data_IF_473098236940
#
_entry.id   IF_473098236940
#
_cell.length_a   1.000
_cell.length_b   1.000
_cell.length_c   1.000
_cell.angle_alpha   90.00
_cell.angle_beta   90.00
_cell.angle_gamma   90.00
#
_symmetry.space_group_name_H-M   'P 1'
#
loop_
_entity.id
_entity.type
_entity.pdbx_description
1 polymer ?
#
# COMPACT_ATOMS: atom_id res chain seq x y z
N UNK A 1 14.60 -20.62 -17.21
CA UNK A 1 13.17 -20.65 -17.08
C UNK A 1 12.76 -19.31 -17.97
N UNK A 2 11.49 -19.25 -18.43
CA UNK A 2 10.70 -17.82 -19.46
C UNK A 2 9.92 -17.58 -18.49
N UNK A 3 10.00 -16.39 -17.82
CA UNK A 3 9.01 -15.32 -17.00
C UNK A 3 8.23 -14.48 -17.85
N UNK A 4 6.84 -14.22 -17.62
CA UNK A 4 6.26 -12.91 -18.17
C UNK A 4 5.74 -12.11 -17.23
N UNK A 5 6.13 -10.76 -17.42
CA UNK A 5 5.95 -10.09 -15.78
C UNK A 5 4.53 -9.39 -16.28
N UNK A 6 3.39 -9.17 -15.80
CA UNK A 6 1.87 -8.53 -16.49
C UNK A 6 2.15 -7.23 -15.87
N UNK A 7 1.60 -6.06 -16.20
CA UNK A 7 1.31 -4.90 -15.53
C UNK A 7 2.65 -4.29 -15.17
N UNK A 8 3.66 -4.69 -16.51
CA UNK A 8 4.99 -3.98 -16.49
C UNK A 8 4.96 -2.41 -16.70
N UNK A 9 5.51 -1.64 -15.79
CA UNK A 9 6.33 -0.17 -16.18
C UNK A 9 7.76 -0.41 -16.32
N UNK A 10 7.75 0.48 -17.16
CA UNK A 10 9.45 0.90 -17.12
C UNK A 10 10.24 0.88 -15.81
N UNK A 11 10.06 1.33 -15.06
CA UNK A 11 10.91 1.18 -13.83
C UNK A 11 10.58 -0.32 -13.33
N UNK A 12 9.35 -1.22 -13.54
CA UNK A 12 9.98 -3.02 -13.17
C UNK A 12 10.81 -3.42 -14.44
N UNK A 13 11.31 -3.10 -15.54
CA UNK A 13 11.80 -3.34 -16.52
C UNK A 13 13.58 -2.94 -16.14
N UNK A 14 13.40 -2.00 -15.55
CA UNK A 14 15.27 -1.23 -15.54
C UNK A 14 16.02 -1.83 -13.76
N UNK A 15 14.83 -2.29 -13.11
CA UNK A 15 15.07 -2.67 -12.03
C UNK A 15 15.19 -4.41 -12.24
N UNK A 16 14.12 -5.42 -13.03
CA UNK A 16 14.48 -6.78 -13.49
C UNK A 16 15.71 -7.13 -14.20
N UNK A 17 15.62 -6.26 -15.53
CA UNK A 17 16.81 -6.57 -16.60
C UNK A 17 18.28 -6.46 -15.79
N UNK A 18 18.56 -5.55 -14.62
CA UNK A 18 19.84 -5.43 -13.88
C UNK A 18 20.11 -6.56 -12.97
N UNK A 19 19.01 -7.56 -12.40
CA UNK A 19 19.72 -8.83 -11.96
C UNK A 19 18.74 -10.04 -12.26
N UNK A 20 18.63 -9.98 -13.35
CA UNK A 20 17.29 -11.09 -14.60
C UNK A 20 18.66 -12.38 -14.63
N UNK A 21 19.87 -11.63 -15.22
CA UNK A 21 21.38 -12.35 -15.90
C UNK A 21 21.64 -13.56 -14.87
N UNK A 22 21.86 -13.01 -13.66
CA UNK A 22 22.55 -13.63 -12.44
C UNK A 22 21.16 -14.82 -11.80
N UNK A 23 19.94 -14.64 -12.20
CA UNK A 23 19.01 -15.73 -11.31
C UNK A 23 18.39 -16.62 -13.15
N UNK A 24 19.17 -16.25 -14.14
CA UNK A 24 18.65 -17.40 -14.97
C UNK A 24 17.71 -17.09 -15.39
N UNK A 25 16.80 -15.71 -15.41
CA UNK A 25 15.66 -15.67 -15.79
C UNK A 25 15.69 -15.04 -16.97
N UNK A 26 14.71 -15.89 -18.07
CA UNK A 26 14.30 -14.69 -19.20
C UNK A 26 13.09 -14.27 -19.24
N UNK A 27 12.92 -12.87 -19.06
CA UNK A 27 11.99 -12.03 -18.69
C UNK A 27 11.41 -11.38 -20.15
N UNK A 28 9.96 -11.35 -19.91
CA UNK A 28 9.29 -10.73 -21.12
C UNK A 28 8.04 -10.30 -20.24
N UNK A 29 8.10 -9.14 -20.76
CA UNK A 29 7.45 -7.96 -20.46
C UNK A 29 6.42 -7.44 -21.19
N UNK A 30 5.09 -7.48 -20.41
CA UNK A 30 3.44 -6.98 -20.96
C UNK A 30 2.98 -5.71 -19.94
N UNK A 31 2.74 -5.04 -20.89
CA UNK A 31 1.82 -3.90 -20.04
C UNK A 31 0.70 -4.24 -19.84
N UNK A 32 -0.02 -5.62 -20.36
CA UNK A 32 -1.60 -5.39 -20.06
C UNK A 32 -1.48 -5.96 -18.81
N UNK A 33 -2.69 -5.91 -18.06
CA UNK A 33 -2.95 -6.48 -16.66
C UNK A 33 -2.91 -8.00 -16.73
N UNK A 34 -2.82 -8.95 -15.65
CA UNK A 34 -3.55 -10.20 -15.85
C UNK A 34 -5.06 -10.37 -15.66
N UNK A 35 -5.75 -10.88 -16.50
CA UNK A 35 -7.13 -10.72 -16.49
C UNK A 35 -7.58 -12.52 -16.85
N UNK A 36 -9.11 -13.15 -16.66
CA UNK A 36 -9.15 -13.63 -17.58
C UNK A 36 -9.23 -13.32 -19.18
N UNK A 37 -8.89 -12.41 -19.50
CA UNK A 37 -9.36 -12.44 -20.91
C UNK A 37 -8.27 -11.63 -21.18
N UNK A 38 -6.66 -11.63 -20.85
CA UNK A 38 -5.27 -12.01 -20.82
C UNK A 38 -4.43 -12.90 -20.55
N UNK A 39 -5.25 -13.44 -19.84
CA UNK A 39 -4.67 -14.96 -19.63
C UNK A 39 -3.92 -15.72 -20.40
N UNK A 40 -4.28 -15.71 -22.08
CA UNK A 40 -4.12 -16.38 -22.95
C UNK A 40 -2.58 -15.97 -23.42
N UNK A 41 -1.65 -14.80 -22.86
CA UNK A 41 -0.69 -13.85 -23.66
C UNK A 41 0.34 -15.09 -22.58
N UNK A 42 0.34 -15.91 -21.56
CA UNK A 42 1.03 -16.25 -20.77
C UNK A 42 1.57 -17.80 -21.21
N UNK A 43 0.95 -18.41 -22.52
CA UNK A 43 0.95 -19.40 -23.43
C UNK A 43 2.58 -19.77 -23.17
N UNK A 44 3.30 -20.64 -23.13
CA UNK A 44 4.37 -20.59 -23.86
C UNK A 44 5.80 -20.19 -23.07
N UNK A 45 5.44 -19.63 -21.55
CA UNK A 45 5.89 -19.29 -20.56
C UNK A 45 5.82 -20.32 -19.17
N UNK A 46 7.08 -20.30 -18.53
CA UNK A 46 7.20 -21.39 -17.18
C UNK A 46 6.17 -20.70 -16.23
N UNK A 47 6.50 -19.70 -16.11
CA UNK A 47 6.01 -19.12 -14.65
C UNK A 47 5.14 -17.29 -15.06
N UNK A 48 4.44 -16.74 -14.10
CA UNK A 48 3.98 -15.48 -14.38
C UNK A 48 4.06 -14.61 -13.24
N UNK A 49 4.85 -12.99 -13.34
CA UNK A 49 5.20 -12.31 -12.07
C UNK A 49 4.15 -11.52 -12.52
N UNK A 50 3.40 -11.02 -11.20
CA UNK A 50 1.91 -10.09 -11.01
C UNK A 50 1.67 -9.06 -10.18
N UNK A 51 1.11 -8.32 -10.14
CA UNK A 51 1.23 -7.15 -9.19
C UNK A 51 -0.05 -7.05 -8.73
N UNK A 52 -0.33 -5.76 -7.68
CA UNK A 52 -1.60 -5.83 -6.34
C UNK A 52 -2.74 -5.90 -7.56
N UNK A 53 -2.59 -5.02 -8.64
CA UNK A 53 -4.01 -4.77 -9.83
C UNK A 53 -4.65 -6.22 -10.16
N UNK A 54 -3.71 -6.88 -10.53
CA UNK A 54 -3.90 -8.24 -11.57
C UNK A 54 -5.03 -8.89 -10.63
N UNK A 55 -5.67 -9.98 -11.88
CA UNK A 55 -6.89 -10.55 -11.41
C UNK A 55 -6.34 -12.10 -11.58
N UNK A 56 -6.23 -12.91 -10.43
CA UNK A 56 -5.90 -14.28 -10.39
C UNK A 56 -6.72 -14.86 -9.44
N UNK A 57 -8.28 -15.31 -10.34
CA UNK A 57 -9.34 -15.83 -10.13
C UNK A 57 -8.97 -17.47 -10.81
N UNK A 58 -9.58 -17.92 -10.11
CA UNK A 58 -10.22 -19.50 -10.51
C UNK A 58 -9.78 -19.77 -12.27
N UNK A 59 -10.54 -19.15 -12.73
CA UNK A 59 -10.48 -19.14 -14.29
C UNK A 59 -9.23 -18.98 -14.81
N UNK A 60 -8.66 -17.80 -14.28
CA UNK A 60 -6.94 -17.80 -14.59
C UNK A 60 -6.24 -18.61 -14.30
N UNK A 61 -5.92 -19.39 -12.92
CA UNK A 61 -5.59 -20.27 -12.22
C UNK A 61 -5.77 -21.40 -12.90
N UNK A 62 -6.95 -21.90 -13.89
CA UNK A 62 -7.43 -23.10 -14.74
C UNK A 62 -6.50 -22.98 -15.90
N UNK A 63 -6.35 -21.70 -16.60
CA UNK A 63 -5.70 -21.57 -17.59
C UNK A 63 -4.10 -21.35 -17.92
N UNK A 64 -3.98 -20.64 -16.69
CA UNK A 64 -2.06 -20.85 -16.65
C UNK A 64 -1.94 -22.56 -16.08
N UNK A 65 -2.76 -22.86 -15.14
CA UNK A 65 -2.38 -24.48 -15.28
C UNK A 65 -2.26 -25.89 -17.20
N UNK A 66 -3.55 -24.97 -17.97
CA UNK A 66 -3.96 -25.20 -19.04
C UNK A 66 -2.16 -25.80 -19.59
N UNK A 67 -2.02 -24.38 -19.25
CA UNK A 67 -0.64 -24.15 -20.20
C UNK A 67 0.76 -24.64 -19.17
N UNK A 68 0.77 -25.17 -18.55
CA UNK A 68 1.56 -25.80 -17.65
C UNK A 68 2.79 -25.32 -16.62
N UNK A 69 2.28 -23.93 -16.15
CA UNK A 69 2.61 -22.90 -15.40
C UNK A 69 2.70 -23.22 -14.03
N UNK A 70 3.55 -23.20 -13.26
CA UNK A 70 3.97 -23.84 -11.67
C UNK A 70 3.88 -22.94 -10.96
N UNK A 71 4.25 -21.75 -11.22
CA UNK A 71 4.32 -20.93 -10.36
C UNK A 71 4.00 -19.30 -10.59
N UNK A 72 3.28 -19.03 -9.61
CA UNK A 72 2.96 -17.40 -9.50
C UNK A 72 3.98 -16.50 -8.72
N UNK A 73 5.00 -15.50 -8.90
CA UNK A 73 5.62 -14.02 -8.55
C UNK A 73 4.70 -13.67 -8.24
N UNK A 74 4.25 -12.96 -6.88
CA UNK A 74 3.83 -11.57 -7.09
C UNK A 74 4.85 -10.59 -6.21
N UNK A 75 5.05 -9.65 -6.88
CA UNK A 75 5.83 -8.37 -6.86
C UNK A 75 5.43 -7.44 -5.67
N UNK A 76 4.69 -7.72 -4.83
CA UNK A 76 4.34 -7.07 -3.91
C UNK A 76 3.96 -7.74 -2.68
N UNK A 77 3.07 -7.03 -1.65
CA UNK A 77 3.30 -7.68 -0.51
C UNK A 77 1.62 -8.08 -0.24
N UNK A 78 0.68 -7.65 -1.02
CA UNK A 78 -0.53 -8.19 -0.75
C UNK A 78 -0.86 -8.80 -1.88
N UNK A 79 -1.47 -9.97 -1.41
CA UNK A 79 -1.96 -11.28 -2.12
C UNK A 79 -3.65 -11.46 -2.54
N UNK A 80 -4.18 -10.24 -2.48
CA UNK A 80 -5.71 -9.98 -2.84
C UNK A 80 -6.06 -10.23 -4.29
N UNK A 81 -5.54 -10.40 -5.01
CA UNK A 81 -5.54 -10.15 -6.20
C UNK A 81 -5.84 -11.75 -6.89
N UNK A 82 -5.29 -12.80 -5.81
CA UNK A 82 -5.28 -14.37 -5.84
C UNK A 82 -5.74 -15.04 -5.40
N UNK A 83 -6.70 -15.89 -6.05
CA UNK A 83 -7.78 -17.11 -5.09
C UNK A 83 -6.86 -18.24 -4.36
N UNK A 84 -6.02 -17.83 -3.69
CA UNK A 84 -5.17 -19.01 -3.02
C UNK A 84 -5.57 -19.78 -2.41
N UNK A 85 -6.70 -20.11 -1.73
CA UNK A 85 -7.49 -21.10 -1.70
C UNK A 85 -7.81 -21.53 -2.41
N UNK A 86 -7.60 -21.64 -4.28
CA UNK A 86 -8.21 -22.27 -5.36
C UNK A 86 -6.98 -22.59 -6.23
N UNK A 87 -5.91 -21.94 -5.72
CA UNK A 87 -4.50 -21.97 -6.09
C UNK A 87 -3.60 -23.60 -5.90
N UNK A 88 -3.84 -23.72 -4.31
CA UNK A 88 -3.64 -25.00 -3.23
C UNK A 88 -3.68 -26.34 -4.21
N UNK A 89 -2.62 -26.69 -3.96
CA UNK A 89 -2.08 -28.01 -4.96
C UNK A 89 -2.27 -28.03 -6.43
N UNK A 90 -2.35 -27.12 -7.38
CA UNK A 90 -2.45 -26.40 -8.39
C UNK A 90 -1.27 -25.64 -8.67
N UNK A 91 -0.90 -24.49 -8.43
CA UNK A 91 0.62 -23.63 -8.30
C UNK A 91 0.76 -23.29 -7.57
N UNK A 92 2.10 -22.86 -7.27
CA UNK A 92 2.82 -22.58 -6.40
C UNK A 92 2.45 -20.93 -6.25
N UNK A 93 2.29 -20.05 -5.36
CA UNK A 93 2.28 -18.77 -5.23
C UNK A 93 3.61 -17.98 -4.45
N UNK A 94 4.13 -17.41 -4.64
CA UNK A 94 5.29 -16.52 -3.76
C UNK A 94 5.23 -15.32 -3.86
N UNK A 95 5.33 -14.31 -2.96
CA UNK A 95 5.72 -13.28 -3.00
C UNK A 95 7.00 -12.44 -2.66
N UNK A 96 6.66 -11.13 -2.28
CA UNK A 96 7.72 -10.09 -2.05
C UNK A 96 6.92 -9.60 -0.48
N UNK A 97 7.35 -10.48 0.61
CA UNK A 97 6.86 -10.08 2.34
C UNK A 97 6.86 -8.78 2.51
N UNK A 98 8.52 -7.61 2.72
CA UNK A 98 8.21 -6.48 2.30
C UNK A 98 9.60 -6.18 1.86
N UNK A 99 9.70 -4.96 1.30
CA UNK A 99 10.44 -4.30 0.40
C UNK A 99 11.61 -3.36 0.88
N UNK A 100 11.06 -2.37 1.39
CA UNK A 100 11.25 -1.17 2.48
C UNK A 100 10.29 -0.59 3.13
N UNK A 101 10.23 -0.67 4.64
CA UNK A 101 9.38 0.22 5.51
C UNK A 101 9.82 1.27 5.39
N UNK A 102 10.87 1.69 5.29
CA UNK A 102 11.39 3.48 5.18
C UNK A 102 10.95 3.60 4.24
N UNK A 103 10.74 3.57 2.91
CA UNK A 103 9.92 4.48 2.00
C UNK A 103 8.61 4.71 2.15
N UNK A 104 7.46 3.88 2.61
CA UNK A 104 6.74 4.06 3.26
C UNK A 104 6.39 5.05 4.28
N UNK A 105 6.90 4.86 5.37
CA UNK A 105 7.26 5.45 6.62
C UNK A 105 8.12 7.20 6.21
N UNK A 106 8.78 7.38 5.75
CA UNK A 106 9.37 8.69 4.82
C UNK A 106 8.58 9.25 3.88
N UNK A 107 7.54 8.70 3.01
CA UNK A 107 6.71 9.48 2.36
C UNK A 107 5.62 9.81 3.34
N UNK A 108 4.96 9.14 4.20
CA UNK A 108 3.75 9.39 4.95
C UNK A 108 4.28 10.84 5.93
N UNK A 109 5.53 11.04 6.27
CA UNK A 109 5.71 12.37 6.76
C UNK A 109 5.96 13.51 5.75
N UNK A 110 6.06 12.95 4.80
CA UNK A 110 6.36 14.46 3.52
C UNK A 110 4.70 15.02 3.53
N UNK A 111 4.18 13.55 3.51
CA UNK A 111 2.33 13.64 3.06
C UNK A 111 1.95 14.65 4.23
N UNK A 112 1.84 14.44 5.43
CA UNK A 112 1.76 15.08 6.36
C UNK A 112 2.16 16.90 6.83
N UNK A 113 2.99 16.88 6.48
CA UNK A 113 4.58 17.98 6.38
C UNK A 113 3.87 18.69 5.14
N UNK A 114 3.68 18.11 4.07
CA UNK A 114 3.01 18.80 2.84
C UNK A 114 1.33 19.35 3.21
N UNK A 115 0.62 18.74 3.90
CA UNK A 115 -0.68 19.22 4.61
C UNK A 115 -0.61 20.67 5.60
N UNK A 116 0.09 20.27 6.58
CA UNK A 116 0.34 21.10 7.76
C UNK A 116 0.91 22.41 7.37
N UNK A 117 2.12 22.19 6.64
CA UNK A 117 2.86 23.70 6.06
C UNK A 117 2.53 23.87 5.00
N UNK A 118 1.51 23.31 3.97
CA UNK A 118 0.59 23.91 2.72
C UNK A 118 1.69 24.08 1.57
N UNK A 119 2.61 23.05 1.95
CA UNK A 119 4.15 23.39 0.83
C UNK A 119 3.84 23.10 -0.48
N UNK A 120 2.89 22.22 -1.21
CA UNK A 120 2.11 22.26 -2.48
C UNK A 120 1.82 23.68 -2.72
N UNK A 121 0.90 24.25 -1.96
CA UNK A 121 0.33 25.71 -2.43
C UNK A 121 1.11 26.60 -2.23
N UNK A 122 2.10 26.58 -1.56
CA UNK A 122 3.55 27.82 -1.56
C UNK A 122 4.48 27.36 -2.94
N UNK A 123 4.87 25.92 -3.42
CA UNK A 123 5.29 25.83 -4.56
C UNK A 123 4.45 26.22 -5.78
N UNK A 124 3.06 26.41 -5.79
CA UNK A 124 2.41 26.82 -6.54
C UNK A 124 2.25 28.65 -6.91
N UNK A 125 2.07 28.93 -5.74
CA UNK A 125 2.33 30.50 -5.64
C UNK A 125 3.28 30.89 -6.26
N UNK A 126 4.86 30.72 -5.65
CA UNK A 126 6.27 31.15 -5.90
C UNK A 126 6.43 30.73 -7.30
N UNK A 127 6.01 29.34 -7.93
CA UNK A 127 5.75 29.24 -9.71
C UNK A 127 5.22 30.27 -10.66
N UNK A 128 4.30 30.93 -10.04
CA UNK A 128 3.55 31.76 -10.46
C UNK A 128 3.48 33.68 -10.30
N UNK A 129 4.80 33.42 -9.43
CA UNK A 129 5.22 34.53 -8.93
C UNK A 129 4.45 35.45 -7.53
N UNK A 130 3.96 34.51 -7.04
CA UNK A 130 2.75 35.13 -6.19
C UNK A 130 3.77 34.91 -5.24
N UNK A 131 4.75 35.39 -4.29
CA UNK A 131 5.41 35.69 -3.01
C UNK A 131 4.78 36.20 -1.78
N UNK A 132 3.30 36.26 -1.91
CA UNK A 132 2.36 36.51 -1.11
C UNK A 132 2.22 35.51 0.28
N UNK A 133 2.88 35.76 1.11
CA UNK A 133 2.13 34.49 2.21
C UNK A 133 0.82 33.99 2.75
N UNK A 134 0.03 34.82 2.48
CA UNK A 134 -1.69 34.91 2.80
C UNK A 134 -1.76 33.49 2.17
N UNK A 135 -2.91 32.81 2.99
CA UNK A 135 -2.96 31.64 2.72
C UNK A 135 -2.23 30.58 3.57
N UNK A 136 -0.90 30.67 3.32
CA UNK A 136 0.25 30.05 3.79
C UNK A 136 0.54 29.32 5.11
N UNK A 137 -0.46 30.16 6.20
CA UNK A 137 -0.35 30.15 7.34
C UNK A 137 -0.75 28.18 7.97
N UNK A 138 0.73 27.59 8.51
CA UNK A 138 0.43 26.09 8.85
C UNK A 138 0.43 26.33 10.56
N UNK A 139 0.87 24.99 10.92
CA UNK A 139 1.53 24.68 12.40
C UNK A 139 1.70 23.52 12.23
N UNK A 140 2.40 23.25 14.07
CA UNK A 140 3.61 22.66 13.60
C UNK A 140 2.81 20.98 14.17
N UNK A 141 3.99 19.85 14.14
CA UNK A 141 3.55 18.90 14.63
C UNK A 141 3.84 18.24 16.12
N UNK A 142 5.07 19.56 16.63
CA UNK A 142 5.75 19.51 17.81
C UNK A 142 4.31 19.08 18.91
N UNK A 143 5.02 18.11 19.94
CA UNK A 143 3.97 18.28 20.97
C UNK A 143 2.46 17.53 20.71
N UNK A 144 2.08 17.47 19.32
CA UNK A 144 1.08 16.83 18.81
C UNK A 144 1.10 14.86 19.14
N UNK A 145 -0.34 15.06 19.04
CA UNK A 145 -0.90 13.45 19.53
C UNK A 145 -0.89 12.80 18.05
N UNK A 146 -0.39 11.55 17.75
CA UNK A 146 -0.35 10.64 16.72
C UNK A 146 -0.90 9.56 16.94
N UNK A 147 -1.91 8.78 16.54
CA UNK A 147 -2.94 7.52 16.92
C UNK A 147 -2.34 6.64 15.70
N UNK A 148 -1.73 5.34 16.07
CA UNK A 148 -0.95 4.32 15.00
C UNK A 148 -1.89 3.13 14.94
N UNK A 149 -2.16 3.10 13.63
CA UNK A 149 -3.50 1.89 14.22
C UNK A 149 -2.58 0.92 13.20
N UNK A 150 -2.25 0.04 14.01
CA UNK A 150 -1.74 -1.37 13.36
C UNK A 150 0.40 -0.81 13.70
N UNK A 151 0.69 -1.72 14.14
CA UNK A 151 2.19 -1.65 14.49
C UNK A 151 3.25 -2.41 13.81
N UNK A 152 3.18 -3.13 12.75
CA UNK A 152 3.82 -3.71 11.71
C UNK A 152 5.12 -2.80 11.37
N UNK A 153 6.43 -3.35 10.96
CA UNK A 153 7.48 -2.93 10.17
C UNK A 153 7.64 -1.03 10.15
N UNK A 154 6.08 -0.66 8.74
CA UNK A 154 6.40 0.48 8.51
C UNK A 154 6.13 1.16 9.55
N UNK A 155 4.83 1.12 10.70
CA UNK A 155 4.81 1.79 11.69
C UNK A 155 5.39 1.89 12.45
N UNK A 156 6.67 1.01 12.79
CA UNK A 156 7.92 1.12 13.47
C UNK A 156 8.73 2.19 13.34
N UNK A 157 8.81 2.20 12.11
CA UNK A 157 10.03 3.37 11.30
C UNK A 157 9.32 4.64 11.47
N UNK A 158 8.26 4.51 10.87
CA UNK A 158 7.06 6.17 10.89
C UNK A 158 7.08 6.45 12.50
N UNK A 159 7.35 5.61 13.69
CA UNK A 159 7.08 5.86 15.30
C UNK A 159 8.24 6.58 15.10
N UNK A 160 9.87 5.95 14.59
CA UNK A 160 10.92 6.75 15.18
C UNK A 160 11.25 8.22 14.29
N UNK A 161 10.22 8.48 13.27
CA UNK A 161 10.36 9.65 12.04
C UNK A 161 10.13 10.26 13.48
N UNK A 162 8.04 9.96 13.44
CA UNK A 162 7.21 11.15 14.75
C UNK A 162 8.02 11.34 15.70
N UNK A 163 8.68 10.41 16.70
CA UNK A 163 9.09 10.30 17.88
C UNK A 163 10.80 11.99 17.78
N UNK A 164 11.22 11.95 16.64
CA UNK A 164 12.00 12.53 16.67
C UNK A 164 11.78 14.09 15.96
N UNK A 165 10.47 14.42 15.39
CA UNK A 165 9.53 15.50 15.75
C UNK A 165 9.38 15.59 17.00
N UNK A 166 9.37 15.17 17.82
CA UNK A 166 8.98 14.91 19.13
C UNK A 166 7.38 15.19 19.18
N UNK A 167 6.59 14.11 18.55
CA UNK A 167 5.21 14.15 18.39
C UNK A 167 4.48 13.09 19.57
N UNK A 168 3.68 13.20 20.31
CA UNK A 168 3.58 12.15 21.38
C UNK A 168 2.51 11.17 20.35
N UNK A 169 3.10 9.93 20.66
CA UNK A 169 2.78 8.39 20.22
C UNK A 169 1.67 7.90 20.75
N UNK A 170 0.27 7.17 20.44
CA UNK A 170 -0.41 6.49 20.77
C UNK A 170 -0.45 5.14 19.76
N UNK A 171 -1.09 4.08 20.18
CA UNK A 171 -0.99 2.72 19.18
C UNK A 171 -2.13 2.05 19.48
N UNK A 172 -2.06 1.36 18.70
CA UNK A 172 -3.37 0.28 18.61
C UNK A 172 -3.50 -1.14 17.64
N UNK A 173 -3.15 -2.09 18.18
CA UNK A 173 -2.78 -3.14 17.51
C UNK A 173 -3.67 -4.22 17.69
N UNK A 174 -4.52 -5.26 17.01
CA UNK A 174 -5.06 -6.40 18.10
C UNK A 174 -4.19 -7.23 18.18
N UNK A 175 -2.92 -7.25 18.30
CA UNK A 175 -1.71 -8.11 18.27
C UNK A 175 -0.29 -7.59 19.36
N UNK A 176 -1.25 -6.65 20.37
CA UNK A 176 0.12 -6.05 20.95
C UNK A 176 1.79 -6.27 21.02
N UNK A 177 2.93 -5.60 20.68
CA UNK A 177 3.68 -5.75 21.14
C UNK A 177 4.53 -5.45 21.88
N UNK A 178 4.62 -5.48 23.52
CA UNK A 178 4.92 -4.35 24.50
C UNK A 178 6.62 -4.62 24.45
N UNK A 179 7.24 -5.45 24.01
CA UNK A 179 8.62 -5.17 24.43
C UNK A 179 9.07 -3.95 22.82
N UNK A 180 8.31 -3.82 21.53
CA UNK A 180 8.46 -2.60 20.77
C UNK A 180 7.88 -1.01 21.56
N UNK A 181 6.79 -1.40 21.96
CA UNK A 181 6.25 -0.02 22.84
C UNK A 181 7.08 0.19 23.90
N UNK A 182 7.93 -0.41 24.51
CA UNK A 182 8.94 0.23 25.73
C UNK A 182 10.16 0.29 24.57
N UNK A 183 10.87 -0.51 23.79
CA UNK A 183 11.74 0.40 22.51
C UNK A 183 11.45 1.44 22.83
N UNK A 184 10.37 1.75 21.48
CA UNK A 184 10.05 2.99 20.48
C UNK A 184 9.34 3.94 21.53
N UNK A 185 9.06 3.73 22.61
CA UNK A 185 8.60 4.90 23.75
C UNK A 185 7.49 5.29 23.79
N UNK A 186 6.19 4.52 22.84
CA UNK A 186 5.23 4.80 22.63
C UNK A 186 4.33 4.05 23.38
N UNK A 187 2.52 4.29 23.21
CA UNK A 187 2.15 3.93 24.54
C UNK A 187 0.96 2.96 23.65
N UNK A 188 0.31 1.73 24.29
CA UNK A 188 -0.93 1.20 23.37
C UNK A 188 -2.35 1.28 24.14
N UNK A 189 -2.89 1.71 23.67
CA UNK A 189 -4.65 2.36 23.91
C UNK A 189 -4.97 1.34 23.09
N UNK A 190 -7.31 1.45 23.73
CA UNK A 190 -7.86 1.07 22.64
C UNK A 190 -8.16 2.38 21.89
N UNK A 191 -8.89 1.51 20.73
CA UNK A 191 -9.47 2.29 19.40
C UNK A 191 -9.77 3.68 19.70
N UNK A 192 -10.82 3.30 20.49
CA UNK A 192 -11.76 4.85 21.23
C UNK A 192 -10.84 6.06 21.58
N UNK A 193 -9.38 5.63 22.21
CA UNK A 193 -8.86 6.73 22.80
C UNK A 193 -8.27 7.09 21.57
N UNK A 194 -7.45 6.44 20.35
CA UNK A 194 -7.30 6.68 19.33
C UNK A 194 -8.21 7.57 18.89
N UNK A 195 -9.16 7.41 18.71
CA UNK A 195 -9.99 8.30 17.80
C UNK A 195 -9.95 9.92 18.82
N UNK A 196 -10.22 9.79 19.96
CA UNK A 196 -10.80 10.93 20.80
C UNK A 196 -9.62 12.01 21.12
N UNK A 197 -8.07 10.93 21.42
CA UNK A 197 -7.11 12.14 21.68
C UNK A 197 -6.28 12.48 20.52
N UNK A 198 -6.03 11.78 19.21
CA UNK A 198 -5.24 11.74 18.25
C UNK A 198 -5.58 13.36 17.27
N UNK A 199 -4.28 14.47 17.39
CA UNK A 199 -4.22 15.23 15.99
C UNK A 199 -4.06 14.84 14.76
N UNK A 200 -3.59 13.50 14.49
CA UNK A 200 -3.14 12.92 13.33
C UNK A 200 -3.83 11.14 13.39
N UNK A 201 -4.23 10.57 12.41
CA UNK A 201 -4.71 9.15 13.18
C UNK A 201 -3.81 9.23 11.97
N UNK A 202 -2.86 7.66 11.66
CA UNK A 202 -2.08 6.61 10.62
C UNK A 202 -2.93 5.40 10.70
N UNK A 203 -2.94 4.82 9.21
CA UNK A 203 -3.26 3.34 9.35
C UNK A 203 -2.38 2.97 8.35
N UNK A 204 -1.48 1.70 9.35
CA UNK A 204 -0.88 0.99 8.77
C UNK A 204 -1.16 -1.06 9.00
N UNK A 205 -2.60 -0.65 9.41
CA UNK A 205 -3.44 -2.20 9.51
C UNK A 205 -3.82 -3.09 8.27
N UNK A 206 -3.65 -4.02 7.88
CA UNK A 206 -4.42 -5.24 6.34
C UNK A 206 -5.69 -4.66 6.58
N UNK A 207 -6.17 -5.01 5.25
CA UNK A 207 -7.97 -5.00 5.41
C UNK A 207 -8.27 -6.48 5.59
N UNK A 208 -9.07 -6.35 6.89
CA UNK A 208 -10.01 -7.67 6.56
C UNK A 208 -11.60 -6.89 6.84
N UNK A 209 -12.46 -8.21 6.42
CA UNK A 209 -13.74 -7.96 6.47
C UNK A 209 -14.04 -6.76 7.95
N UNK A 210 -13.33 -7.34 9.32
CA UNK A 210 -13.98 -6.75 10.09
C UNK A 210 -13.26 -5.30 10.71
N UNK A 211 -12.59 -4.46 9.74
CA UNK A 211 -11.81 -2.96 9.71
C UNK A 211 -12.06 -2.85 8.37
N UNK A 212 -13.46 -2.77 7.27
CA UNK A 212 -13.31 -2.28 6.39
C UNK A 212 -14.31 -1.39 6.77
N UNK A 213 -14.16 0.30 6.17
CA UNK A 213 -14.46 1.66 6.25
C UNK A 213 -14.67 1.30 8.11
N UNK A 214 -13.31 1.21 8.49
CA UNK A 214 -13.06 1.07 10.20
C UNK A 214 -13.21 3.11 10.40
N UNK A 215 -12.54 4.04 9.45
CA UNK A 215 -13.27 5.44 9.69
C UNK A 215 -14.18 5.52 8.74
N UNK A 216 -15.22 5.72 9.49
CA UNK A 216 -16.67 6.04 9.01
C UNK A 216 -17.28 7.04 9.39
N UNK A 217 -18.66 7.65 9.23
CA UNK A 217 -19.36 8.66 10.24
C UNK A 217 -19.48 8.46 11.55
N UNK A 218 -19.51 7.44 12.10
CA UNK A 218 -19.46 6.70 13.61
C UNK A 218 -17.79 7.46 14.19
N UNK A 219 -17.00 6.80 14.10
CA UNK A 219 -15.67 6.73 14.33
C UNK A 219 -15.46 8.47 14.20
N UNK A 220 -15.72 8.73 12.95
CA UNK A 220 -15.19 10.19 13.12
C UNK A 220 -15.58 11.57 13.76
N UNK A 221 -17.23 10.79 14.43
CA UNK A 221 -17.79 11.46 15.37
C UNK A 221 -16.95 12.02 16.58
N UNK A 222 -16.24 11.02 17.09
CA UNK A 222 -15.65 10.48 18.23
C UNK A 222 -14.07 11.69 18.13
N UNK A 223 -13.57 11.88 16.76
CA UNK A 223 -12.79 12.38 16.56
C UNK A 223 -12.30 13.77 17.47
N UNK A 224 -11.21 14.49 17.37
CA UNK A 224 -11.19 15.40 17.44
C UNK A 224 -11.32 16.48 16.57
N UNK A 225 -12.01 17.48 16.54
CA UNK A 225 -12.18 18.79 15.54
C UNK A 225 -10.61 18.46 15.23
N UNK A 226 -10.68 18.68 13.40
CA UNK A 226 -9.38 18.92 13.05
C UNK A 226 -8.85 17.98 12.66
N UNK A 227 -9.01 17.04 13.18
CA UNK A 227 -7.86 15.55 12.82
C UNK A 227 -7.25 15.85 11.78
N UNK A 228 -6.13 15.01 11.82
CA UNK A 228 -5.51 14.75 10.15
C UNK A 228 -5.57 13.49 10.33
N UNK A 229 -6.05 12.30 8.94
CA UNK A 229 -6.17 11.55 8.25
C UNK A 229 -5.21 11.10 7.40
N UNK A 230 -4.23 10.12 7.55
CA UNK A 230 -3.13 9.20 6.97
C UNK A 230 -3.53 7.96 6.31
N UNK A 231 -3.29 7.69 5.53
CA UNK A 231 -3.57 6.22 4.53
C UNK A 231 -3.34 5.96 3.73
N UNK A 232 -1.54 5.01 3.95
CA UNK A 232 -1.06 4.55 3.29
C UNK A 232 -1.17 2.47 2.85
N UNK A 233 -2.23 2.37 3.75
CA UNK A 233 -1.78 1.09 3.93
C UNK A 233 -3.04 0.29 2.52
N UNK A 234 -4.64 0.73 2.82
CA UNK A 234 -5.45 -0.12 2.29
C UNK A 234 -6.93 0.89 1.88
N UNK A 235 -7.41 1.77 0.54
CA UNK A 235 -8.08 2.27 0.67
C UNK A 235 -9.65 1.88 1.21
N UNK A 236 -9.97 0.78 1.35
CA UNK A 236 -11.12 0.50 1.87
C UNK A 236 -10.87 0.48 3.18
N UNK A 237 -10.19 0.78 3.68
CA UNK A 237 -10.16 1.13 5.60
C UNK A 237 -11.22 2.75 5.54
N UNK A 238 -11.53 3.21 4.98
CA UNK A 238 -12.24 4.89 4.67
C UNK A 238 -13.38 4.35 4.01
N UNK A 239 -14.00 4.92 4.82
CA UNK A 239 -15.54 5.23 3.60
C UNK A 239 -14.95 6.85 3.58
N UNK A 240 -14.81 6.67 2.15
CA UNK A 240 -14.70 8.17 1.11
C UNK A 240 -15.54 9.22 1.57
N UNK A 241 -16.65 8.43 1.28
CA UNK A 241 -17.77 9.59 1.24
C UNK A 241 -18.13 10.62 2.63
N UNK A 242 -17.74 9.25 4.18
CA UNK A 242 -18.12 9.57 4.99
C UNK A 242 -16.75 11.01 5.18
N UNK A 243 -15.34 10.54 4.82
CA UNK A 243 -14.22 11.58 4.53
C UNK A 243 -14.43 13.21 4.27
N UNK A 244 -15.03 12.82 3.34
CA UNK A 244 -15.39 13.80 2.20
C UNK A 244 -16.42 14.98 2.63
N UNK A 245 -17.73 14.49 3.47
CA UNK A 245 -18.26 15.14 4.33
C UNK A 245 -17.78 15.84 5.35
N UNK A 246 -16.80 14.74 5.74
CA UNK A 246 -16.20 15.31 7.36
C UNK A 246 -14.99 16.82 7.16
N UNK A 247 -14.27 16.23 5.94
CA UNK A 247 -13.44 17.69 5.36
C UNK A 247 -14.38 18.71 5.02
N UNK A 248 -15.33 18.35 4.66
CA UNK A 248 -16.08 19.60 4.29
C UNK A 248 -17.02 20.13 5.19
N UNK A 249 -17.25 19.68 6.26
CA UNK A 249 -17.90 20.47 7.47
C UNK A 249 -17.33 20.77 8.59
N UNK A 250 -15.50 20.69 8.37
CA UNK A 250 -14.28 21.10 9.25
C UNK A 250 -14.07 19.58 10.09
N UNK A 251 -14.77 18.83 10.55
CA UNK A 251 -14.14 18.03 11.29
C UNK A 251 -12.95 17.23 11.39
N UNK A 252 -12.74 17.33 10.32
CA UNK A 252 -11.22 16.62 9.62
C UNK A 252 -11.10 18.03 9.13
N UNK A 253 -9.44 18.28 9.50
CA UNK A 253 -8.88 19.63 8.88
C UNK A 253 -8.37 19.18 7.20
N UNK A 254 -7.56 17.67 7.14
CA UNK A 254 -7.17 17.49 5.63
C UNK A 254 -7.19 15.92 5.56
N UNK A 255 -6.84 15.40 4.95
CA UNK A 255 -6.07 13.74 4.39
C UNK A 255 -5.64 13.77 3.48
N UNK A 256 -4.25 12.41 3.87
CA UNK A 256 -3.31 12.29 2.79
C UNK A 256 -3.33 11.17 2.52
N UNK A 257 -3.45 10.43 1.47
CA UNK A 257 -3.85 8.94 1.02
C UNK A 257 -2.68 9.06 -0.01
N UNK A 258 -2.58 7.47 -0.14
CA UNK A 258 -1.48 7.02 -1.01
C UNK A 258 -2.16 5.84 -1.50
N UNK A 259 -3.39 5.10 -0.58
CA UNK A 259 -4.48 4.60 -1.74
C UNK A 259 -6.18 5.09 -1.45
N UNK A 260 -6.82 4.82 -2.25
CA UNK A 260 -8.42 4.55 -2.55
C UNK A 260 -9.30 3.55 -2.72
N UNK A 261 -10.35 3.53 -2.26
CA UNK A 261 -11.31 2.50 -2.14
C UNK A 261 -11.61 1.99 -3.73
N UNK A 262 -11.58 2.79 -4.87
CA UNK A 262 -11.84 2.49 -6.21
C UNK A 262 -10.47 2.45 -7.20
N UNK A 263 -9.18 2.10 -6.29
CA UNK A 263 -8.04 2.53 -6.88
C UNK A 263 -7.84 1.41 -8.31
N UNK A 264 -8.52 0.84 -8.56
CA UNK A 264 -8.03 -0.35 -9.44
C UNK A 264 -8.07 0.19 -10.63
N UNK A 265 -9.02 1.06 -11.06
CA UNK A 265 -9.59 1.42 -12.34
C UNK A 265 -8.72 2.60 -12.98
N UNK A 266 -8.23 3.21 -11.86
CA UNK A 266 -7.17 4.68 -12.37
C UNK A 266 -5.73 4.77 -12.08
N UNK A 267 -5.45 3.99 -10.70
CA UNK A 267 -4.14 4.00 -10.54
C UNK A 267 -2.82 3.21 -11.32
N UNK A 268 -2.22 3.73 -11.16
CA UNK A 268 -1.04 3.22 -12.55
C UNK A 268 -0.90 3.40 -14.01
N UNK A 269 -2.19 4.38 -14.28
CA UNK A 269 -2.52 4.66 -15.28
C UNK A 269 -2.68 5.97 -16.00
N UNK A 270 -1.85 6.50 -17.04
CA UNK A 270 -2.77 7.87 -16.95
C UNK A 270 -3.51 8.29 -18.14
N UNK A 271 -4.96 8.67 -17.12
CA UNK A 271 -5.84 9.04 -17.56
C UNK A 271 -6.01 10.52 -18.08
N UNK A 272 -5.24 11.24 -18.33
CA UNK A 272 -5.19 12.77 -18.94
C UNK A 272 -6.37 13.13 -19.85
N UNK A 273 -6.26 11.89 -20.57
CA UNK A 273 -7.15 12.05 -22.27
C UNK A 273 -8.04 11.34 -21.96
N UNK A 274 -7.90 9.74 -21.26
CA UNK A 274 -9.49 9.34 -20.53
C UNK A 274 -10.29 9.87 -20.11
N UNK A 275 -9.68 10.73 -18.69
CA UNK A 275 -10.72 11.07 -17.97
C UNK A 275 -10.90 10.49 -16.93
N UNK A 276 -11.40 10.66 -15.61
CA UNK A 276 -11.91 9.95 -14.51
C UNK A 276 -13.29 9.56 -14.56
N UNK A 277 -14.29 8.47 -14.63
CA UNK A 277 -15.63 8.45 -14.55
C UNK A 277 -16.12 7.84 -12.73
N UNK A 278 -15.61 9.06 -11.96
CA UNK A 278 -15.55 8.48 -10.46
C UNK A 278 -16.09 9.70 -9.75
N UNK A 279 -17.21 10.07 -9.63
CA UNK A 279 -17.54 11.48 -9.01
C UNK A 279 -17.07 11.35 -7.56
N UNK A 280 -17.04 10.08 -6.70
CA UNK A 280 -16.17 10.78 -5.16
C UNK A 280 -15.00 11.05 -5.74
N UNK A 281 -13.80 10.27 -6.54
CA UNK A 281 -12.81 10.48 -6.51
C UNK A 281 -12.25 12.02 -7.06
N UNK A 282 -12.93 12.52 -7.66
CA UNK A 282 -13.49 14.07 -9.13
C UNK A 282 -13.40 14.84 -7.15
N UNK A 283 -14.70 14.65 -6.50
CA UNK A 283 -14.66 15.47 -5.07
C UNK A 283 -13.50 15.42 -4.25
N UNK A 284 -13.26 14.20 -3.94
CA UNK A 284 -11.93 14.12 -3.25
C UNK A 284 -10.84 14.89 -3.69
N UNK A 285 -10.50 14.64 -4.94
CA UNK A 285 -9.35 15.59 -5.92
C UNK A 285 -9.72 16.83 -5.93
N UNK A 286 -11.03 17.71 -5.79
CA UNK A 286 -11.01 18.89 -5.86
C UNK A 286 -11.25 19.58 -4.66
N UNK A 287 -10.53 18.84 -3.61
CA UNK A 287 -10.39 19.49 -2.24
C UNK A 287 -9.10 19.91 -1.81
N UNK A 288 -8.87 21.14 -1.55
CA UNK A 288 -7.43 21.84 -1.03
C UNK A 288 -7.16 21.34 0.07
N UNK A 289 -7.21 20.77 0.71
CA UNK A 289 -7.25 20.23 2.29
C UNK A 289 -6.65 18.69 1.30
N UNK A 290 -6.56 18.04 0.98
CA UNK A 290 -6.87 16.42 0.69
C UNK A 290 -5.60 16.66 -0.36
N UNK A 291 -4.71 15.41 -0.51
CA UNK A 291 -3.19 14.62 -0.75
C UNK A 291 -3.98 13.45 -1.46
N UNK A 292 -3.92 13.22 -2.85
CA UNK A 292 -3.83 11.56 -3.11
C UNK A 292 -2.69 11.96 -3.80
N UNK A 293 -2.22 10.40 -3.57
CA UNK A 293 -1.09 9.63 -4.20
C UNK A 293 -1.32 8.98 -5.00
N UNK A 294 -0.79 8.11 -6.14
CA UNK A 294 -1.77 6.76 -6.87
C UNK A 294 -0.89 5.31 -6.49
N UNK A 295 -0.75 5.44 -4.92
CA UNK A 295 -0.33 4.10 -4.48
C UNK A 295 1.20 3.82 -5.05
N UNK A 296 1.84 4.83 -4.64
CA UNK A 296 3.31 5.07 -4.64
C UNK A 296 3.92 4.90 -3.54
N UNK A 297 4.07 5.27 -2.06
CA UNK A 297 4.24 5.09 -1.42
C UNK A 297 5.89 4.33 -1.11
N UNK A 298 5.79 3.36 -1.83
CA UNK A 298 6.81 2.15 -1.92
C UNK A 298 7.94 2.60 -3.25
N UNK A 299 7.66 3.57 -4.06
CA UNK A 299 7.98 3.75 -5.15
C UNK A 299 9.73 4.14 -4.46
N UNK A 300 10.65 4.06 -4.28
CA UNK A 300 12.01 4.18 -4.58
C UNK A 300 12.93 3.23 -4.78
N UNK A 301 14.04 3.37 -5.11
CA UNK A 301 15.50 2.56 -5.62
C UNK A 301 15.77 1.67 -4.90
N UNK A 302 15.67 1.99 -3.33
CA UNK A 302 15.74 0.85 -2.43
C UNK A 302 14.56 -0.34 -2.31
N UNK A 303 13.61 0.06 -2.35
CA UNK A 303 12.57 -1.20 -2.51
C UNK A 303 12.34 -1.76 -3.92
N UNK A 304 12.78 -0.91 -5.22
CA UNK A 304 12.19 -1.64 -6.60
C UNK A 304 13.59 -2.66 -6.61
N UNK A 305 14.68 -2.19 -5.87
CA UNK A 305 16.31 -3.45 -5.93
C UNK A 305 15.42 -4.40 -5.12
N UNK A 306 14.60 -4.18 -4.16
CA UNK A 306 14.41 -5.33 -2.57
C UNK A 306 13.32 -6.33 -3.50
N UNK A 307 12.44 -5.56 -4.49
CA UNK A 307 11.43 -6.46 -5.10
C UNK A 307 11.66 -7.15 -6.17
N UNK A 308 13.00 -6.51 -6.68
CA UNK A 308 13.24 -7.41 -8.14
C UNK A 308 14.66 -8.80 -7.77
N UNK A 309 15.05 -8.35 -6.67
CA UNK A 309 15.77 -9.48 -5.76
C UNK A 309 15.47 -10.27 -5.48
N UNK A 310 14.44 -9.98 -4.62
CA UNK A 310 13.35 -11.14 -3.93
C UNK A 310 12.40 -11.93 -4.36
N UNK A 311 11.66 -11.75 -5.57
CA UNK A 311 11.18 -12.02 -6.90
C UNK A 311 12.16 -13.19 -6.90
N UNK A 312 13.12 -12.18 -7.91
CA UNK A 312 13.87 -13.44 -8.50
C UNK A 312 14.78 -14.71 -7.72
N UNK A 313 14.62 -14.13 -6.25
CA UNK A 313 15.46 -14.75 -5.40
C UNK A 313 14.42 -16.19 -5.17
N UNK A 314 13.09 -16.11 -5.17
CA UNK A 314 12.04 -16.82 -4.74
C UNK A 314 11.93 -17.58 -6.18
N UNK A 315 11.87 -17.35 -7.52
CA UNK A 315 12.17 -18.22 -8.79
C UNK A 315 13.42 -18.90 -8.67
N UNK A 316 14.52 -17.99 -8.33
CA UNK A 316 15.77 -19.45 -7.95
C UNK A 316 15.72 -20.17 -7.17
N UNK A 317 15.07 -20.32 -5.93
CA UNK A 317 14.70 -21.03 -5.00
C UNK A 317 13.54 -22.40 -5.26
N UNK A 318 12.68 -21.72 -6.58
CA UNK A 318 11.75 -22.68 -6.86
C UNK A 318 12.30 -23.70 -7.72
N UNK A 319 12.88 -22.93 -8.61
CA UNK A 319 13.77 -24.22 -9.48
C UNK A 319 14.69 -25.09 -9.22
N UNK A 320 15.47 -24.86 -8.02
CA UNK A 320 16.39 -25.50 -7.43
C UNK A 320 15.85 -26.56 -6.41
N UNK A 321 14.14 -26.75 -6.23
CA UNK A 321 13.80 -26.57 -5.29
C UNK A 321 13.80 -26.93 -4.11
N UNK A 322 14.51 -25.94 -3.17
CA UNK A 322 14.45 -24.97 -2.15
C UNK A 322 13.35 -24.86 -1.38
N UNK A 323 13.95 -24.33 0.05
CA UNK A 323 12.09 -24.23 0.98
C UNK A 323 11.65 -22.72 0.40
N UNK A 324 10.20 -22.50 0.18
CA UNK A 324 10.30 -21.32 0.04
C UNK A 324 9.67 -20.34 0.77
N UNK A 325 10.69 -20.00 1.46
CA UNK A 325 9.85 -19.14 3.27
C UNK A 325 8.69 -17.66 2.58
N UNK A 326 8.77 -17.52 1.00
CA UNK A 326 8.09 -16.58 0.85
C UNK A 326 6.55 -17.19 0.20
N UNK A 327 6.83 -18.10 0.40
CA UNK A 327 5.39 -18.83 -0.14
C UNK A 327 4.27 -18.32 0.75
N UNK A 328 2.86 -18.07 -0.11
CA UNK A 328 1.49 -17.76 0.50
C UNK A 328 1.08 -19.10 0.11
N UNK A 329 0.28 -19.65 0.70
CA UNK A 329 -0.93 -21.20 0.76
C UNK A 329 -2.10 -20.92 1.70
N UNK A 330 -3.18 -22.16 0.86
CA UNK A 330 -4.40 -21.93 2.40
C UNK A 330 -3.76 -23.07 2.72
N UNK A 331 -3.75 -23.23 4.09
CA UNK A 331 -3.94 -24.69 5.18
C UNK A 331 -5.13 -24.90 5.44
N UNK A 332 -5.47 -25.93 5.00
CA UNK A 332 -7.07 -26.53 5.07
C UNK A 332 -6.62 -27.16 7.05
N UNK A 333 -5.78 -27.42 7.53
CA UNK A 333 -5.92 -27.73 8.92
C UNK A 333 -5.99 -26.02 10.09
N UNK A 334 -5.83 -25.69 9.78
CA UNK A 334 -6.44 -24.07 10.26
C UNK A 334 -7.32 -23.37 8.98
N UNK A 335 -7.91 -23.94 8.65
CA UNK A 335 -8.59 -23.40 7.40
C UNK A 335 -8.52 -21.70 7.22
N UNK A 336 -7.01 -21.22 7.01
CA UNK A 336 -6.54 -19.67 6.43
C UNK A 336 -5.57 -20.18 5.60
N UNK A 337 -5.13 -18.80 5.48
CA UNK A 337 -4.35 -18.82 4.63
C UNK A 337 -3.00 -18.37 5.63
N UNK A 338 -1.45 -19.21 4.99
CA UNK A 338 -0.47 -18.93 5.78
C UNK A 338 0.22 -18.30 4.84
N UNK A 339 1.17 -17.59 5.34
CA UNK A 339 2.47 -16.67 5.09
C UNK A 339 3.44 -17.12 5.85
N UNK A 340 4.50 -17.41 5.72
CA UNK A 340 5.84 -17.22 6.73
C UNK A 340 6.41 -15.98 7.33
N UNK A 341 5.55 -14.74 7.27
CA UNK A 341 5.53 -14.10 7.96
C UNK A 341 5.71 -14.23 9.44
N UNK A 342 6.45 -15.08 9.92
CA UNK A 342 6.82 -14.67 11.40
C UNK A 342 8.42 -14.35 11.95
#
# INVERSE_FOLDING_TARGET
MKLILFDAKKYDKDYFDKYSKEANVDIVYEEQKLTPETSHLADGYDAVCVFVNDIVNREVIDKLCEFGIKLIVLRCAGYNGVDIKYAKNKITVVRVPAYSPNSIAEISIGMILTLTRKINKAIEKTRNYNFSLEGLVGFDLFNRTVGIIGTGKIAQEFMKILSGIGMKILAYDVYPNYEIEKELGFKYVDLDTIYRESDVISLHCPLTSDNAHMINKDSISNMKNGVIILNTARGMLIDTKALIDAIKSGKIYGAALDVYENEKNYFFNDCSKTGVDDEILKELLSLDNVIVFSHQAYLTEEALTSIALISLNNIKKFLNNEFLNNEVFYDETQDKIVDFRK
#
